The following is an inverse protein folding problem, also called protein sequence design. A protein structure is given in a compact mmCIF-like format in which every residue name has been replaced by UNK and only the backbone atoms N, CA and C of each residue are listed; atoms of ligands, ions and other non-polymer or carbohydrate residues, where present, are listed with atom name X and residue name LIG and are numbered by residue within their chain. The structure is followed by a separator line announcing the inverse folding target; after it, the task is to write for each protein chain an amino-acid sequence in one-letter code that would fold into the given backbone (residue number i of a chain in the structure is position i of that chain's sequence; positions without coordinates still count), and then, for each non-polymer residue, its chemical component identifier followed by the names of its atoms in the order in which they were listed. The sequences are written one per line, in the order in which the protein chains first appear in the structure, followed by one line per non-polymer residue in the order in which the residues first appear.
data_IF_580863674982
#
_entry.id   IF_580863674982
#
_cell.length_a   1.000
_cell.length_b   1.000
_cell.length_c   1.000
_cell.angle_alpha   90.00
_cell.angle_beta   90.00
_cell.angle_gamma   90.00
#
_symmetry.space_group_name_H-M   'P 1'
#
loop_
_entity.id
_entity.type
_entity.pdbx_description
1 polymer ?
#
# COMPACT_ATOMS: atom_id res chain seq x y z
N UNK A 1 45.87 9.78 28.42
CA UNK A 1 44.36 10.31 27.51
C UNK A 1 43.98 9.40 25.90
N UNK A 2 43.39 8.64 25.97
CA UNK A 2 42.25 8.40 25.08
C UNK A 2 41.24 8.44 24.76
N UNK A 3 41.40 9.54 24.11
CA UNK A 3 39.46 10.25 23.59
C UNK A 3 38.71 9.22 22.44
N UNK A 4 37.94 8.56 23.46
CA UNK A 4 37.19 7.92 22.08
C UNK A 4 36.00 8.33 21.23
N UNK A 5 36.71 8.12 20.13
CA UNK A 5 35.66 8.84 18.83
C UNK A 5 34.37 7.94 18.71
N UNK A 6 33.17 8.76 19.46
CA UNK A 6 31.65 8.29 19.59
C UNK A 6 31.17 8.81 18.02
N UNK A 7 31.37 7.40 17.95
CA UNK A 7 30.45 7.22 16.28
C UNK A 7 29.06 7.03 16.39
N UNK A 8 28.01 7.58 16.27
CA UNK A 8 26.43 7.58 16.21
C UNK A 8 26.54 6.60 14.85
N UNK A 9 26.63 5.25 15.25
CA UNK A 9 26.17 4.65 14.04
C UNK A 9 24.45 5.19 14.00
N UNK A 10 24.30 5.75 13.19
CA UNK A 10 23.16 5.75 12.36
C UNK A 10 22.29 4.97 12.24
N UNK A 11 21.40 4.01 13.19
CA UNK A 11 21.13 2.79 12.74
C UNK A 11 19.27 3.33 12.20
N UNK A 12 19.71 3.39 10.85
CA UNK A 12 18.38 3.66 9.74
C UNK A 12 17.58 2.48 10.22
N UNK A 13 16.75 1.44 10.78
CA UNK A 13 16.04 0.52 10.93
C UNK A 13 15.13 0.70 9.84
N UNK A 14 15.90 -0.20 8.78
CA UNK A 14 14.69 -0.83 7.62
C UNK A 14 13.56 -0.86 8.12
N UNK A 15 12.76 -0.24 8.09
CA UNK A 15 11.36 -0.42 7.93
C UNK A 15 10.78 -1.26 7.16
N UNK A 16 10.28 -2.98 7.44
CA UNK A 16 10.03 -3.74 7.07
C UNK A 16 8.70 -3.63 6.53
N UNK A 17 9.39 -3.70 4.47
CA UNK A 17 8.74 -3.22 3.30
C UNK A 17 7.94 -4.77 3.25
N UNK A 18 6.22 -4.53 3.13
CA UNK A 18 6.01 -5.34 2.55
C UNK A 18 5.55 -5.17 1.36
N UNK A 19 5.90 -5.80 0.36
CA UNK A 19 6.04 -5.88 -1.28
C UNK A 19 4.15 -6.40 -1.67
N UNK A 20 4.12 -5.21 -1.91
CA UNK A 20 2.78 -5.38 -2.90
C UNK A 20 2.64 -6.16 -4.00
N UNK A 21 2.24 -7.39 -3.82
CA UNK A 21 2.41 -8.58 -4.77
C UNK A 21 1.10 -8.25 -5.61
N UNK A 22 0.90 -8.08 -6.90
CA UNK A 22 0.12 -8.31 -7.92
C UNK A 22 -0.34 -9.67 -8.56
N UNK A 23 -1.61 -9.82 -8.22
CA UNK A 23 -1.87 -11.39 -8.45
C UNK A 23 -1.85 -11.41 -10.41
N UNK A 24 -1.81 -12.89 -10.57
CA UNK A 24 -2.60 -13.16 -12.17
C UNK A 24 -3.66 -12.43 -13.07
N UNK A 25 -4.64 -12.17 -12.29
CA UNK A 25 -6.34 -11.22 -12.64
C UNK A 25 -5.87 -10.01 -12.50
N UNK A 26 -4.63 -9.46 -11.74
CA UNK A 26 -4.04 -7.92 -12.22
C UNK A 26 -3.60 -7.87 -13.04
N UNK A 27 -3.03 -9.41 -13.67
CA UNK A 27 -1.87 -8.78 -15.04
C UNK A 27 -2.75 -9.13 -16.25
N UNK A 28 -3.71 -10.19 -16.57
CA UNK A 28 -4.79 -10.28 -17.15
C UNK A 28 -5.56 -9.11 -17.83
N UNK A 29 -5.99 -8.19 -16.46
CA UNK A 29 -6.53 -6.96 -16.49
C UNK A 29 -5.95 -6.28 -17.29
N UNK A 30 -4.92 -5.75 -16.36
CA UNK A 30 -3.94 -5.05 -17.10
C UNK A 30 -3.59 -4.65 -18.57
N UNK A 31 -3.56 -6.18 -18.93
CA UNK A 31 -2.97 -6.44 -20.71
C UNK A 31 -4.66 -6.30 -21.12
N UNK A 32 -5.64 -6.77 -20.51
CA UNK A 32 -6.39 -6.23 -22.07
C UNK A 32 -6.84 -5.08 -22.02
N UNK A 33 -6.50 -4.02 -20.89
CA UNK A 33 -6.83 -2.86 -20.69
C UNK A 33 -5.41 -2.07 -21.74
N UNK A 34 -4.69 -2.15 -22.00
CA UNK A 34 -3.42 -1.87 -22.71
C UNK A 34 -4.05 -2.42 -23.58
N UNK A 35 -4.22 -3.53 -24.23
CA UNK A 35 -4.99 -3.72 -25.64
C UNK A 35 -6.28 -2.96 -26.21
N UNK A 36 -7.26 -2.87 -25.20
CA UNK A 36 -7.99 -1.69 -25.92
C UNK A 36 -7.45 -0.40 -26.10
N UNK A 37 -6.61 0.43 -24.66
CA UNK A 37 -6.17 1.84 -25.28
C UNK A 37 -5.27 1.91 -26.36
N UNK A 38 -4.53 0.75 -26.62
CA UNK A 38 -3.63 0.80 -28.40
C UNK A 38 -4.63 0.92 -29.13
N UNK A 39 -5.63 0.52 -29.21
CA UNK A 39 -7.13 0.70 -30.24
C UNK A 39 -7.61 1.40 -30.45
N UNK A 40 -7.29 2.74 -29.83
CA UNK A 40 -7.96 3.69 -29.48
C UNK A 40 -6.99 4.81 -30.39
N UNK A 41 -7.96 5.91 -31.17
CA UNK A 41 -7.14 6.97 -31.76
C UNK A 41 -6.54 8.29 -30.98
N UNK A 42 -5.58 7.74 -30.20
CA UNK A 42 -4.92 8.94 -28.96
C UNK A 42 -3.48 9.53 -30.13
N UNK A 43 -3.32 10.19 -29.84
CA UNK A 43 -1.98 10.79 -29.88
C UNK A 43 -1.31 10.05 -29.22
N UNK A 44 -0.23 10.02 -29.57
CA UNK A 44 1.50 9.36 -28.28
C UNK A 44 1.25 9.97 -27.33
N UNK A 45 1.00 11.72 -26.84
CA UNK A 45 1.14 12.27 -25.93
C UNK A 45 -0.04 12.19 -25.28
N UNK A 46 -1.17 12.29 -25.67
CA UNK A 46 -2.42 11.69 -25.19
C UNK A 46 -2.25 10.29 -24.42
N UNK A 47 -1.93 8.84 -24.94
CA UNK A 47 -1.92 8.03 -24.61
C UNK A 47 -0.94 7.76 -23.37
N UNK A 48 0.30 8.73 -23.58
CA UNK A 48 0.66 8.63 -22.49
C UNK A 48 0.57 8.99 -21.21
N UNK A 49 0.01 9.75 -21.45
CA UNK A 49 -0.58 10.98 -20.04
C UNK A 49 -2.10 9.64 -19.33
N UNK A 50 -2.76 9.27 -20.20
CA UNK A 50 -3.59 8.12 -19.91
C UNK A 50 -2.87 6.84 -19.24
N UNK A 51 -2.00 6.57 -19.69
CA UNK A 51 -1.53 5.49 -19.17
C UNK A 51 -1.02 5.88 -17.50
N UNK A 52 -0.52 7.49 -17.41
CA UNK A 52 0.29 7.92 -16.58
C UNK A 52 -1.10 8.27 -15.25
N UNK A 53 -1.76 8.55 -15.71
CA UNK A 53 -2.91 8.86 -14.51
C UNK A 53 -3.49 7.45 -14.15
N UNK A 54 -3.41 5.91 -15.16
CA UNK A 54 -3.88 5.40 -14.97
C UNK A 54 -3.03 4.03 -13.74
N UNK A 55 -1.91 4.50 -13.99
CA UNK A 55 -1.04 3.85 -12.75
C UNK A 55 -0.97 4.54 -11.62
N UNK A 56 -0.88 5.95 -11.67
CA UNK A 56 -1.28 6.52 -10.66
C UNK A 56 -2.46 6.47 -9.88
N UNK A 57 -3.83 5.65 -10.14
CA UNK A 57 -4.81 5.67 -10.05
C UNK A 57 -4.54 4.29 -9.37
N UNK A 58 -4.53 3.50 -9.91
CA UNK A 58 -3.74 1.91 -9.31
C UNK A 58 -2.92 2.14 -8.01
N UNK A 59 -1.70 3.06 -7.95
CA UNK A 59 -0.78 2.83 -6.67
C UNK A 59 -1.55 3.39 -5.90
N UNK A 60 -2.08 5.01 -5.91
CA UNK A 60 -3.09 5.46 -4.80
C UNK A 60 -3.87 4.42 -4.08
N UNK A 61 -4.53 3.43 -5.14
CA UNK A 61 -5.39 2.43 -4.56
C UNK A 61 -4.85 1.62 -3.87
N UNK A 62 -3.87 0.69 -4.30
CA UNK A 62 -3.18 0.15 -3.64
C UNK A 62 -2.23 0.39 -2.25
N UNK A 63 -1.87 1.73 -2.59
CA UNK A 63 -1.37 2.71 -0.84
C UNK A 63 -2.64 2.75 -0.06
N UNK A 64 -3.77 3.11 -0.61
CA UNK A 64 -4.89 3.46 0.48
C UNK A 64 -5.54 1.97 0.71
N UNK A 65 -5.10 0.89 0.41
CA UNK A 65 -6.20 -0.21 0.93
C UNK A 65 -4.90 -1.14 1.87
N UNK A 66 -3.43 -0.62 1.72
CA UNK A 66 -2.50 -1.16 2.58
C UNK A 66 -2.56 -0.58 3.83
N UNK A 67 -2.93 0.88 3.70
CA UNK A 67 -2.67 1.73 5.27
C UNK A 67 -4.50 1.56 5.88
N UNK A 68 -5.17 1.34 5.11
CA UNK A 68 -6.43 0.66 6.14
C UNK A 68 -6.29 -0.73 6.73
N UNK A 69 -5.56 -1.95 5.98
CA UNK A 69 -5.30 -3.13 6.00
C UNK A 69 -4.29 -2.85 7.88
N UNK A 70 -2.96 -2.43 7.20
CA UNK A 70 -2.38 -1.97 8.46
C UNK A 70 -3.14 -1.40 9.89
N UNK A 71 -3.78 -0.19 9.52
CA UNK A 71 -4.68 0.52 10.64
C UNK A 71 -5.58 -0.49 11.58
N UNK A 72 -6.44 -1.59 10.67
CA UNK A 72 -7.14 -2.27 11.20
C UNK A 72 -6.45 -3.32 11.79
N UNK A 73 -5.52 -4.45 11.55
CA UNK A 73 -4.35 -4.88 11.83
C UNK A 73 -4.12 -4.46 13.22
N UNK A 74 -3.64 -3.34 13.66
CA UNK A 74 -3.04 -2.48 15.05
C UNK A 74 -4.20 -2.27 15.91
N UNK A 75 -5.30 -1.45 15.29
CA UNK A 75 -6.91 -1.59 15.87
C UNK A 75 -7.02 -3.16 16.76
N UNK A 76 -7.13 -3.92 15.99
CA UNK A 76 -7.63 -5.17 16.45
C UNK A 76 -6.07 -5.71 17.01
N UNK A 77 -4.89 -5.50 17.31
CA UNK A 77 -4.25 -5.80 18.39
C UNK A 77 -4.12 -5.47 19.50
N UNK A 78 -4.64 -4.03 19.57
CA UNK A 78 -5.44 -3.00 20.85
C UNK A 78 -6.54 -3.63 21.45
N UNK A 79 -7.69 -4.12 20.83
CA UNK A 79 -8.45 -4.57 20.98
C UNK A 79 -8.16 -6.25 21.68
N UNK A 80 -7.60 -6.81 21.29
CA UNK A 80 -7.24 -8.22 22.09
C UNK A 80 -6.10 -8.03 23.33
N UNK A 81 -5.67 -6.99 23.18
CA UNK A 81 -5.22 -6.38 24.39
C UNK A 81 -5.75 -6.21 25.90
N UNK A 82 -6.96 -5.72 25.52
CA UNK A 82 -7.57 -5.61 26.93
C UNK A 82 -8.26 -6.80 27.30
N UNK A 83 -8.21 -7.12 28.74
CA UNK A 83 -9.18 -7.79 29.57
C UNK A 83 -9.75 -8.02 29.50
N UNK A 84 -11.16 -8.49 29.50
CA UNK A 84 -12.55 -8.68 29.62
C UNK A 84 -13.21 -7.70 30.11
N UNK A 85 -13.57 -6.63 30.29
CA UNK A 85 -14.21 -5.94 30.98
C UNK A 85 -15.73 -6.05 30.35
N UNK A 86 -16.70 -7.18 31.11
CA UNK A 86 -18.00 -7.26 30.91
C UNK A 86 -19.07 -6.00 30.51
N UNK A 87 -19.46 -6.26 29.77
CA UNK A 87 -20.53 -5.26 29.15
C UNK A 87 -19.94 -4.23 28.15
N UNK A 88 -20.28 -4.14 27.37
CA UNK A 88 -20.55 -3.12 26.28
C UNK A 88 -20.99 -3.65 24.79
N UNK A 89 -22.30 -3.06 23.95
CA UNK A 89 -22.89 -3.79 23.21
C UNK A 89 -21.75 -3.70 21.76
N UNK A 90 -22.45 -4.46 20.94
CA UNK A 90 -21.98 -5.44 19.35
C UNK A 90 -21.80 -4.05 18.60
N UNK A 91 -21.17 -3.56 17.35
CA UNK A 91 -21.23 -2.46 16.59
C UNK A 91 -22.19 -2.80 15.56
N UNK A 92 -22.97 -2.14 15.16
CA UNK A 92 -23.97 -2.01 14.56
C UNK A 92 -23.53 -2.51 13.04
N UNK A 93 -24.19 -3.27 12.38
CA UNK A 93 -24.49 -3.83 10.99
C UNK A 93 -24.19 -2.99 9.68
#
# INVERSE_FOLDING_TARGET
MKERLNIVENQTEEIPAIPIERGEEFYQAAKELSEFIHSLPLSVEDNDRLIGMMVDQVLSAEWNAFSKGLRMGVDLAKWKGSPEQGNSPLPPS
#
